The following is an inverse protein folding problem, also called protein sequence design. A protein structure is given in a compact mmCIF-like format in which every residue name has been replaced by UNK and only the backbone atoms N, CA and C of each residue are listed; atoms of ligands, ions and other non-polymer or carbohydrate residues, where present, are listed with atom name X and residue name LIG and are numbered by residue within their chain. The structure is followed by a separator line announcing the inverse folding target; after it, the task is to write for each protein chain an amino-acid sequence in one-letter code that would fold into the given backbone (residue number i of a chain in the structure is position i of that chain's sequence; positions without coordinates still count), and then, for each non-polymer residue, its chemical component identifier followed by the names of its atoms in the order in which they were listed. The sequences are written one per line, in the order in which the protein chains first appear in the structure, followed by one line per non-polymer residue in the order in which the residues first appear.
data_IF_539224910405
#
_entry.id   IF_539224910405
#
_cell.length_a   1.000
_cell.length_b   1.000
_cell.length_c   1.000
_cell.angle_alpha   90.00
_cell.angle_beta   90.00
_cell.angle_gamma   90.00
#
_symmetry.space_group_name_H-M   'P 1'
#
loop_
_entity.id
_entity.type
_entity.pdbx_description
1 polymer ?
#
# COMPACT_ATOMS: atom_id res chain seq x y z
N UNK A 1 -8.30 23.62 32.65
CA UNK A 1 -7.90 22.23 32.11
C UNK A 1 -9.17 21.46 31.78
N UNK A 2 -10.06 21.91 30.64
CA UNK A 2 -11.05 21.42 29.63
C UNK A 2 -10.46 20.23 28.91
N UNK A 3 -11.64 19.01 29.99
CA UNK A 3 -11.52 17.76 29.20
C UNK A 3 -12.14 17.63 27.95
N UNK A 4 -11.68 17.40 26.60
CA UNK A 4 -12.56 17.24 25.59
C UNK A 4 -12.90 16.02 25.31
N UNK A 5 -14.71 16.46 24.71
CA UNK A 5 -15.19 14.96 24.81
C UNK A 5 -14.21 14.25 24.37
N UNK A 6 -14.88 13.10 24.65
CA UNK A 6 -13.71 11.56 24.04
C UNK A 6 -14.63 11.48 22.79
N UNK A 7 -13.96 11.43 22.13
CA UNK A 7 -14.72 10.33 20.63
C UNK A 7 -14.39 9.04 20.59
N UNK A 8 -14.97 8.16 20.53
CA UNK A 8 -15.33 6.65 20.58
C UNK A 8 -13.43 6.35 20.55
N UNK A 9 -12.88 5.85 21.47
CA UNK A 9 -11.89 5.34 21.79
C UNK A 9 -12.06 4.02 20.39
N UNK A 10 -11.21 4.44 19.74
CA UNK A 10 -11.00 2.94 18.76
C UNK A 10 -10.31 2.17 19.14
N UNK A 11 -10.67 0.94 19.56
CA UNK A 11 -9.77 -0.43 19.94
C UNK A 11 -8.67 -0.63 19.16
N UNK A 12 -7.77 -0.53 19.45
CA UNK A 12 -6.11 -0.98 18.74
C UNK A 12 -5.16 -1.83 19.70
N UNK A 13 -4.12 -2.54 19.31
CA UNK A 13 -3.06 -3.34 19.64
C UNK A 13 -2.21 -2.46 19.94
N UNK A 14 -2.07 -1.62 19.58
CA UNK A 14 -1.22 -0.42 19.64
C UNK A 14 -0.66 -0.04 21.40
N UNK A 15 0.60 -0.62 21.66
CA UNK A 15 1.09 0.11 23.22
C UNK A 15 1.18 2.08 23.50
N UNK A 16 1.64 2.45 22.02
CA UNK A 16 1.53 3.91 22.07
C UNK A 16 1.48 4.32 21.18
N UNK A 17 1.19 5.19 20.85
CA UNK A 17 0.09 6.18 19.69
C UNK A 17 1.07 7.36 20.06
N UNK A 18 1.39 8.10 18.64
CA UNK A 18 1.98 9.83 18.61
C UNK A 18 0.98 9.89 17.38
N UNK A 19 0.49 11.23 17.50
CA UNK A 19 -0.08 11.55 15.82
C UNK A 19 0.59 13.28 16.00
N UNK A 20 0.78 13.73 15.00
CA UNK A 20 1.06 15.05 14.82
C UNK A 20 0.08 16.11 15.04
N UNK A 21 0.64 17.25 15.52
CA UNK A 21 0.04 18.35 15.91
C UNK A 21 -0.96 18.87 14.41
N UNK A 22 -2.08 18.88 14.58
CA UNK A 22 -3.13 19.15 13.42
C UNK A 22 -2.45 20.75 12.92
N UNK A 23 -2.23 21.51 13.72
CA UNK A 23 -1.94 23.38 13.93
C UNK A 23 -0.51 22.91 12.86
N UNK A 24 0.10 22.33 13.49
CA UNK A 24 1.67 22.35 12.53
C UNK A 24 1.92 21.52 11.66
N UNK A 25 0.71 20.59 11.22
CA UNK A 25 0.97 19.74 9.39
C UNK A 25 0.60 20.23 8.32
N UNK A 26 1.51 19.92 7.26
CA UNK A 26 1.86 20.44 6.03
C UNK A 26 1.37 19.61 5.16
N UNK A 27 0.23 20.78 4.40
CA UNK A 27 0.05 19.54 3.21
C UNK A 27 -1.22 19.10 3.09
N UNK A 28 -1.64 19.11 4.52
CA UNK A 28 -2.82 18.03 5.06
C UNK A 28 -1.76 16.59 5.12
N UNK A 29 -0.92 16.76 5.12
CA UNK A 29 -0.06 15.22 5.62
C UNK A 29 0.23 15.35 7.24
N UNK A 30 -0.26 14.29 7.87
CA UNK A 30 -0.14 13.84 8.98
C UNK A 30 0.33 12.44 9.34
N UNK A 31 1.29 12.91 10.71
CA UNK A 31 2.62 11.86 10.90
C UNK A 31 2.05 11.11 11.70
N UNK A 32 2.46 9.77 12.16
CA UNK A 32 1.74 8.46 13.15
C UNK A 32 3.11 8.15 13.29
N UNK A 33 3.22 7.89 14.59
CA UNK A 33 4.01 6.53 15.23
C UNK A 33 3.35 5.98 16.04
N UNK A 34 3.71 4.35 15.89
CA UNK A 34 3.17 3.29 16.58
C UNK A 34 3.54 2.47 17.23
N UNK A 35 3.95 1.95 18.38
CA UNK A 35 4.21 0.85 18.92
C UNK A 35 3.66 -0.31 18.65
N UNK A 36 3.86 -0.98 16.82
CA UNK A 36 3.70 -2.04 17.23
C UNK A 36 3.74 -3.53 17.40
N UNK A 37 2.68 -3.96 17.37
CA UNK A 37 2.84 -5.27 17.67
C UNK A 37 3.58 -6.64 16.77
N UNK A 38 3.22 -6.35 15.80
CA UNK A 38 3.87 -7.07 14.85
C UNK A 38 5.35 -7.37 14.51
N UNK A 39 5.54 -5.81 14.59
CA UNK A 39 7.06 -5.87 14.21
C UNK A 39 7.85 -5.07 15.69
N UNK A 40 7.28 -5.49 17.05
CA UNK A 40 8.09 -5.41 18.35
C UNK A 40 8.47 -3.95 18.18
N UNK A 41 8.50 -3.13 17.50
CA UNK A 41 9.03 -1.32 17.29
C UNK A 41 7.94 -0.34 17.53
N UNK A 42 8.77 0.77 17.39
CA UNK A 42 7.85 1.55 17.15
C UNK A 42 7.96 1.96 15.59
N UNK A 43 7.16 2.29 14.67
CA UNK A 43 6.84 1.99 13.25
C UNK A 43 5.90 3.11 12.60
N UNK A 44 6.54 4.02 11.80
CA UNK A 44 5.63 5.26 11.62
C UNK A 44 4.94 5.57 10.00
N UNK A 45 3.84 5.78 9.94
CA UNK A 45 2.79 6.02 8.69
C UNK A 45 2.70 7.88 8.49
N UNK A 46 2.47 7.99 6.99
CA UNK A 46 2.05 9.31 7.04
C UNK A 46 0.98 9.16 6.31
N UNK A 47 -0.30 9.34 6.88
CA UNK A 47 -1.84 9.97 6.40
C UNK A 47 -2.04 10.92 5.92
N UNK A 48 -2.93 10.93 4.60
CA UNK A 48 -3.55 11.68 4.00
C UNK A 48 -4.83 12.19 4.40
N UNK A 49 -5.66 12.30 4.18
CA UNK A 49 -7.14 12.87 4.23
C UNK A 49 -7.47 13.82 3.45
N UNK A 50 -8.47 13.23 2.24
CA UNK A 50 -8.69 14.22 1.02
C UNK A 50 -9.31 14.99 1.33
N UNK A 51 -9.42 16.16 0.82
CA UNK A 51 -10.74 17.19 1.24
C UNK A 51 -12.01 16.64 0.82
N UNK A 52 -12.91 16.93 1.75
CA UNK A 52 -13.95 16.32 1.94
C UNK A 52 -14.30 15.13 2.41
N UNK A 53 -13.20 14.79 2.76
CA UNK A 53 -13.62 13.07 3.23
C UNK A 53 -14.24 13.10 4.49
N UNK A 54 -14.01 13.71 5.27
CA UNK A 54 -14.82 13.89 7.11
C UNK A 54 -16.12 14.18 7.21
N UNK A 55 -16.61 14.66 5.34
CA UNK A 55 -18.27 15.08 5.53
C UNK A 55 -18.52 13.38 4.44
N UNK A 56 -18.37 12.83 4.31
CA UNK A 56 -18.30 12.26 3.14
C UNK A 56 -18.90 10.54 3.47
N UNK A 57 -18.61 10.41 4.80
CA UNK A 57 -19.22 9.11 5.56
C UNK A 57 -18.07 8.17 5.79
N UNK A 58 -17.88 7.12 5.97
CA UNK A 58 -16.84 5.97 6.01
C UNK A 58 -15.92 6.09 4.37
N UNK A 59 -14.96 6.95 4.46
CA UNK A 59 -14.20 6.90 3.22
C UNK A 59 -13.20 5.71 2.74
N UNK A 60 -13.18 5.67 1.27
CA UNK A 60 -12.06 4.34 1.30
C UNK A 60 -10.48 4.55 1.90
N UNK A 61 -9.91 3.70 1.93
CA UNK A 61 -7.94 4.06 2.53
C UNK A 61 -8.04 3.14 1.32
N UNK A 62 -6.73 3.68 1.17
CA UNK A 62 -5.61 3.82 -0.06
C UNK A 62 -4.42 3.20 0.83
N UNK A 63 -3.96 2.13 0.93
CA UNK A 63 -2.41 1.70 1.67
C UNK A 63 -1.65 1.90 0.07
N UNK A 64 -0.43 3.26 0.19
CA UNK A 64 0.62 3.05 -0.65
C UNK A 64 2.37 2.12 -0.51
N UNK A 65 2.47 1.51 -0.61
CA UNK A 65 4.25 0.68 -0.52
C UNK A 65 4.78 1.06 -0.80
N UNK A 66 5.70 1.34 -0.50
CA UNK A 66 7.48 1.65 -0.59
C UNK A 66 8.40 0.70 -1.23
N UNK A 67 9.55 1.01 -2.43
CA UNK A 67 9.97 0.28 -2.27
C UNK A 67 11.60 0.15 -1.97
N UNK A 68 11.74 -0.81 -1.98
CA UNK A 68 13.29 -0.66 -1.52
C UNK A 68 14.18 0.75 -0.78
N UNK A 69 14.80 1.16 0.06
CA UNK A 69 15.54 2.20 0.22
C UNK A 69 14.30 3.45 0.91
N UNK A 70 12.91 2.95 0.61
CA UNK A 70 12.00 4.17 1.12
C UNK A 70 12.09 3.80 2.48
N UNK A 71 10.65 4.68 2.84
CA UNK A 71 10.16 4.82 3.91
C UNK A 71 8.37 5.69 3.98
N UNK A 72 7.75 5.99 4.85
CA UNK A 72 6.26 6.46 5.30
C UNK A 72 6.27 7.70 4.14
N UNK A 73 7.34 8.39 4.03
CA UNK A 73 7.26 9.70 3.33
C UNK A 73 7.39 9.65 1.93
N UNK A 74 7.93 8.45 0.93
CA UNK A 74 8.57 8.61 -0.07
C UNK A 74 7.37 8.72 -0.97
N UNK A 75 6.29 8.14 -0.93
CA UNK A 75 4.93 8.52 -1.50
C UNK A 75 4.39 9.42 -1.48
N UNK A 76 4.96 10.77 -0.33
CA UNK A 76 4.10 12.04 0.10
C UNK A 76 5.35 12.87 -0.79
N UNK A 77 6.69 13.04 -0.29
CA UNK A 77 7.41 14.11 -0.60
C UNK A 77 8.21 13.53 -2.16
N UNK A 78 8.19 11.95 -2.50
CA UNK A 78 9.19 12.09 -3.68
C UNK A 78 8.01 11.75 -5.04
N UNK A 79 6.90 11.04 -4.70
CA UNK A 79 5.64 10.91 -5.38
C UNK A 79 4.29 11.69 -5.44
N UNK A 80 4.12 12.55 -4.28
CA UNK A 80 3.28 13.73 -4.07
C UNK A 80 2.03 13.11 -4.60
N UNK A 81 1.97 11.83 -3.85
CA UNK A 81 0.55 11.01 -4.05
C UNK A 81 -0.46 11.89 -3.24
N UNK A 82 -0.44 12.22 -2.31
CA UNK A 82 -1.57 13.41 -1.69
C UNK A 82 -1.96 14.72 -2.74
N UNK A 83 -1.12 15.50 -3.57
CA UNK A 83 -1.67 16.39 -4.43
C UNK A 83 -2.43 15.76 -5.47
N UNK A 84 -1.59 14.50 -6.04
CA UNK A 84 -2.70 13.99 -7.20
C UNK A 84 -4.03 13.10 -6.32
N UNK A 85 -3.96 12.47 -5.43
CA UNK A 85 -5.51 12.62 -5.33
C UNK A 85 -6.55 13.53 -4.64
N UNK A 86 -5.91 14.92 -4.24
CA UNK A 86 -6.59 16.16 -3.87
C UNK A 86 -6.71 16.54 -5.43
N UNK A 87 -5.83 16.57 -6.33
CA UNK A 87 -6.57 17.24 -7.31
C UNK A 87 -7.53 16.78 -8.09
N UNK A 88 -7.54 15.04 -8.15
CA UNK A 88 -8.42 13.82 -8.56
C UNK A 88 -10.46 14.20 -7.74
N UNK A 89 -10.01 14.75 -6.48
CA UNK A 89 -10.92 14.71 -5.81
C UNK A 89 -11.74 16.37 -6.00
N UNK A 90 -10.84 16.92 -6.48
CA UNK A 90 -11.26 18.70 -6.77
C UNK A 90 -11.64 18.55 -8.57
N UNK A 91 -11.13 17.84 -9.32
CA UNK A 91 -11.80 17.58 -10.66
C UNK A 91 -12.90 17.03 -10.34
N UNK A 92 -13.36 16.27 -9.45
CA UNK A 92 -14.55 15.02 -9.23
C UNK A 92 -14.34 13.57 -9.88
N UNK A 93 -12.95 13.39 -10.62
CA UNK A 93 -12.66 11.86 -10.87
C UNK A 93 -12.70 10.87 -9.96
N UNK A 94 -12.70 11.13 -8.77
CA UNK A 94 -12.29 9.90 -7.44
C UNK A 94 -13.48 10.51 -6.41
N UNK A 95 -13.85 9.66 -5.48
CA UNK A 95 -14.31 10.40 -4.02
C UNK A 95 -13.14 10.52 -3.32
N UNK A 96 -13.43 11.16 -2.16
CA UNK A 96 -12.80 11.48 -0.90
C UNK A 96 -12.41 10.24 -0.81
N UNK A 97 -11.07 9.94 -0.30
CA UNK A 97 -10.39 8.72 0.42
C UNK A 97 -9.64 8.84 1.75
N UNK A 98 -8.94 8.12 2.16
CA UNK A 98 -7.88 8.34 2.91
C UNK A 98 -6.51 7.38 2.93
N UNK A 99 -5.57 8.23 2.29
CA UNK A 99 -3.91 7.51 1.74
C UNK A 99 -3.49 7.08 2.90
N UNK A 100 -2.45 5.63 3.39
CA UNK A 100 -2.16 5.66 4.08
C UNK A 100 -1.00 5.08 3.66
N UNK A 101 0.58 5.87 4.15
CA UNK A 101 1.78 5.40 3.77
C UNK A 101 2.63 4.55 4.77
N UNK A 102 2.51 3.29 4.93
CA UNK A 102 3.57 2.97 5.78
C UNK A 102 5.05 3.22 5.70
N UNK A 103 5.68 3.12 6.68
CA UNK A 103 7.11 2.52 6.97
C UNK A 103 6.99 1.32 6.97
N UNK A 104 7.88 0.51 6.24
CA UNK A 104 8.51 -1.01 6.30
C UNK A 104 9.37 -1.16 7.85
N UNK A 105 8.90 -0.34 8.68
CA UNK A 105 10.00 -0.90 9.99
C UNK A 105 11.34 -0.15 9.80
N UNK A 106 11.89 0.47 8.68
CA UNK A 106 13.63 0.89 8.55
C UNK A 106 14.20 -0.45 8.52
N UNK A 107 13.61 -1.52 8.10
CA UNK A 107 14.35 -3.11 8.11
C UNK A 107 15.38 -3.27 7.29
N UNK A 108 16.59 -2.98 7.66
CA UNK A 108 17.80 -3.04 5.97
C UNK A 108 17.43 -2.16 5.15
N UNK A 109 17.95 -3.09 4.05
CA UNK A 109 17.22 -2.26 2.74
C UNK A 109 15.90 -2.42 2.11
N UNK A 110 14.97 -3.20 2.95
CA UNK A 110 13.87 -3.64 2.68
C UNK A 110 13.09 -4.81 3.17
N UNK A 111 12.15 -4.65 3.53
CA UNK A 111 11.56 -6.06 4.42
C UNK A 111 10.75 -6.90 3.72
N UNK A 112 10.54 -6.75 1.90
CA UNK A 112 10.03 -7.15 1.60
C UNK A 112 8.64 -7.91 1.70
N UNK A 113 8.33 -7.02 2.71
CA UNK A 113 6.78 -7.37 3.54
C UNK A 113 6.46 -8.48 3.44
N UNK A 114 7.27 -9.21 4.44
CA UNK A 114 7.44 -10.44 4.54
C UNK A 114 7.18 -10.84 5.94
N UNK A 115 7.22 -12.18 6.17
CA UNK A 115 7.40 -11.96 7.32
C UNK A 115 9.35 -12.67 7.76
N UNK A 116 9.15 -12.39 9.01
CA UNK A 116 10.71 -12.45 9.51
C UNK A 116 11.12 -13.14 10.60
N UNK A 117 11.79 -13.50 11.24
CA UNK A 117 11.89 -14.33 12.34
C UNK A 117 11.49 -13.87 13.55
N UNK A 118 11.60 -12.86 13.85
CA UNK A 118 11.14 -11.95 15.28
C UNK A 118 10.27 -10.32 14.71
N UNK A 119 9.90 -10.15 13.56
CA UNK A 119 9.36 -9.20 13.05
C UNK A 119 8.00 -9.95 11.82
N UNK A 120 6.94 -9.25 11.76
CA UNK A 120 5.96 -9.60 10.78
C UNK A 120 5.60 -8.61 10.02
N UNK A 121 6.11 -8.39 8.79
CA UNK A 121 5.72 -7.37 8.42
C UNK A 121 4.39 -7.41 7.09
N UNK A 122 4.34 -8.77 7.72
CA UNK A 122 3.01 -9.02 6.42
C UNK A 122 2.12 -8.37 7.49
N UNK A 123 1.74 -8.93 8.63
CA UNK A 123 0.78 -8.50 9.61
C UNK A 123 0.57 -7.23 9.87
N UNK A 124 2.04 -6.19 10.06
CA UNK A 124 2.02 -5.17 10.11
C UNK A 124 1.15 -4.51 8.97
N UNK A 125 0.87 -4.90 7.51
CA UNK A 125 0.07 -4.30 6.83
C UNK A 125 -0.95 -4.37 6.40
N UNK A 126 -1.36 -6.01 6.79
CA UNK A 126 -2.84 -6.80 6.49
C UNK A 126 -3.83 -6.42 7.81
N UNK A 127 -3.49 -6.10 9.42
CA UNK A 127 -3.92 -5.98 10.20
C UNK A 127 -3.52 -4.59 11.33
N UNK A 128 -2.41 -3.91 10.89
CA UNK A 128 -2.15 -2.85 11.80
C UNK A 128 -2.00 -1.28 10.80
N UNK A 129 -1.95 -1.63 9.68
CA UNK A 129 -2.18 -0.44 8.90
C UNK A 129 -3.63 0.32 8.71
N UNK A 130 -4.48 -0.82 8.45
CA UNK A 130 -5.76 -0.13 8.55
C UNK A 130 -6.57 0.43 10.12
N UNK A 131 -5.57 0.03 10.60
CA UNK A 131 -5.93 0.91 12.29
C UNK A 131 -5.42 2.34 12.18
N UNK A 132 -4.31 1.93 11.98
CA UNK A 132 -3.26 3.48 11.82
C UNK A 132 -4.23 4.64 11.12
N UNK A 133 -4.65 4.18 9.66
CA UNK A 133 -5.95 5.08 9.25
C UNK A 133 -7.01 5.40 10.30
N UNK A 134 -7.56 4.92 10.89
CA UNK A 134 -8.67 4.83 11.70
C UNK A 134 -8.58 5.88 12.53
N UNK A 135 -7.10 5.93 13.38
CA UNK A 135 -6.67 6.37 14.77
C UNK A 135 -6.25 8.13 14.09
N UNK A 136 -6.05 7.64 12.61
CA UNK A 136 -5.67 9.36 12.38
C UNK A 136 -6.59 9.83 11.56
N UNK A 137 -7.79 9.27 10.93
CA UNK A 137 -8.99 10.02 10.38
C UNK A 137 -10.38 9.36 11.20
N UNK A 138 -11.18 10.32 11.39
CA UNK A 138 -12.95 10.08 11.25
C UNK A 138 -13.20 9.78 10.49
N UNK A 139 -12.92 9.93 9.18
CA UNK A 139 -13.60 9.41 7.98
C UNK A 139 -13.58 7.72 7.58
N UNK A 140 -12.71 7.41 8.71
CA UNK A 140 -12.54 6.13 8.22
C UNK A 140 -12.95 4.99 9.76
N UNK A 141 -13.27 3.87 8.97
CA UNK A 141 -14.49 2.96 10.00
C UNK A 141 -14.12 1.51 9.86
N UNK A 142 -14.64 0.44 10.53
CA UNK A 142 -14.51 -0.71 10.31
C UNK A 142 -14.73 -1.70 9.06
N UNK A 143 -15.67 -0.80 8.13
CA UNK A 143 -16.50 -0.79 6.83
C UNK A 143 -15.80 0.07 5.84
N UNK A 144 -15.08 0.98 6.05
CA UNK A 144 -14.41 1.40 5.07
C UNK A 144 -13.44 0.39 4.36
N UNK A 145 -13.81 0.52 2.88
CA UNK A 145 -13.25 -0.26 1.70
C UNK A 145 -12.33 -0.38 1.72
N UNK A 146 -10.81 -1.04 2.06
CA UNK A 146 -9.06 -0.87 1.97
C UNK A 146 -8.64 -1.28 0.40
N UNK A 147 -8.10 -0.90 -0.33
CA UNK A 147 -7.09 -0.82 -1.11
C UNK A 147 -5.56 -1.13 -0.95
N UNK A 148 -4.50 -1.60 -1.98
CA UNK A 148 -3.68 -1.42 -1.58
C UNK A 148 -3.13 -1.34 -2.87
N UNK A 149 -1.95 -0.62 -2.95
CA UNK A 149 -1.05 -0.72 -3.56
C UNK A 149 0.63 -0.30 -3.63
N UNK A 150 1.25 -0.31 -4.16
CA UNK A 150 2.88 -0.39 -4.72
C UNK A 150 3.76 -0.27 -5.57
N UNK A 151 4.84 0.53 -5.19
CA UNK A 151 5.87 -0.06 -6.37
C UNK A 151 7.47 -0.54 -5.95
N UNK A 152 7.56 -1.16 -7.10
CA UNK A 152 9.09 -2.21 -7.05
C UNK A 152 8.78 -2.60 -6.16
N UNK A 153 10.09 -3.12 -4.83
CA UNK A 153 8.96 -3.89 -3.23
C UNK A 153 7.87 -3.97 -2.65
N UNK A 154 7.18 -2.90 -3.16
CA UNK A 154 6.00 -2.28 -2.48
C UNK A 154 4.84 -2.93 -3.44
N UNK A 155 5.21 -3.06 -4.90
CA UNK A 155 4.31 -3.85 -6.07
C UNK A 155 4.39 -4.93 -5.65
N UNK A 156 5.66 -6.11 -5.26
CA UNK A 156 5.21 -7.44 -4.94
C UNK A 156 4.47 -8.01 -3.73
N UNK A 157 4.78 -7.03 -2.35
CA UNK A 157 3.86 -6.76 -1.44
C UNK A 157 2.24 -6.61 -1.73
N UNK A 158 2.14 -5.43 -2.48
CA UNK A 158 0.82 -5.38 -3.09
C UNK A 158 -0.09 -6.36 -3.35
N UNK A 159 0.69 -7.04 -4.46
CA UNK A 159 -0.11 -7.83 -5.39
C UNK A 159 -0.06 -9.22 -4.35
N UNK A 160 1.32 -9.53 -3.75
CA UNK A 160 1.25 -11.05 -2.98
C UNK A 160 0.14 -10.69 -1.40
N UNK A 161 0.53 -9.85 -0.64
CA UNK A 161 -1.00 -9.92 0.40
C UNK A 161 -1.87 -9.86 -0.27
N UNK A 162 -2.86 -8.82 -1.41
CA UNK A 162 -4.18 -9.17 -1.78
C UNK A 162 -4.17 -10.26 -2.63
N UNK A 163 -3.36 -11.05 -2.74
CA UNK A 163 -4.04 -12.52 -3.05
C UNK A 163 -4.18 -13.60 -1.84
N UNK A 164 -3.01 -13.48 -1.06
CA UNK A 164 -2.85 -14.27 0.30
C UNK A 164 -4.04 -14.04 1.22
N UNK A 165 -4.49 -12.52 1.16
CA UNK A 165 -5.40 -11.73 1.62
C UNK A 165 -6.59 -11.70 1.04
N UNK A 166 -7.46 -11.74 0.09
CA UNK A 166 -8.12 -11.56 -0.63
C UNK A 166 -9.44 -11.01 -0.06
N UNK A 167 -10.09 -11.36 1.13
CA UNK A 167 -11.04 -10.72 1.80
C UNK A 167 -10.74 -9.06 2.33
N UNK A 168 -9.20 -9.21 2.41
CA UNK A 168 -8.70 -7.26 3.12
C UNK A 168 -8.66 -6.78 2.36
N UNK A 169 -8.91 -6.96 1.09
CA UNK A 169 -8.45 -5.73 0.27
C UNK A 169 -9.76 -6.09 -0.96
N UNK A 170 -10.62 -4.25 -1.11
CA UNK A 170 -11.38 -4.52 -2.23
C UNK A 170 -10.78 -4.62 -3.34
N UNK A 171 -9.24 -4.03 -3.84
CA UNK A 171 -8.60 -3.95 -5.11
C UNK A 171 -7.55 -3.75 -5.00
N UNK A 172 -6.31 -3.89 -5.30
CA UNK A 172 -4.94 -3.99 -5.73
C UNK A 172 -4.23 -3.54 -7.25
N UNK A 173 -3.09 -2.64 -6.62
CA UNK A 173 -2.04 -1.99 -7.92
C UNK A 173 -0.77 -1.86 -7.39
N UNK A 174 -0.20 -2.40 -8.46
CA UNK A 174 1.37 -2.30 -8.58
C UNK A 174 2.09 -1.56 -10.04
N UNK A 175 3.22 -0.67 -9.69
CA UNK A 175 3.80 -0.33 -10.53
C UNK A 175 4.97 -0.89 -10.80
N UNK A 176 6.01 -1.39 -11.35
CA UNK A 176 6.99 -1.76 -11.81
C UNK A 176 7.55 -2.93 -10.50
N UNK A 177 6.27 -3.56 -10.36
CA UNK A 177 6.59 -4.74 -9.54
C UNK A 177 7.56 -5.25 -9.35
N UNK A 178 8.55 -5.85 -8.31
CA UNK A 178 9.22 -7.41 -8.07
C UNK A 178 8.38 -8.85 -7.94
N UNK A 179 8.16 -9.55 -8.84
CA UNK A 179 6.88 -10.66 -9.34
C UNK A 179 7.63 -11.69 -8.84
N UNK A 180 8.96 -11.63 -8.35
CA UNK A 180 9.57 -12.84 -7.28
C UNK A 180 10.40 -12.49 -6.36
N UNK A 181 10.51 -12.72 -5.46
CA UNK A 181 11.34 -12.67 -4.16
C UNK A 181 12.74 -12.60 -4.48
N UNK A 182 13.62 -13.32 -5.46
CA UNK A 182 14.64 -13.02 -6.24
C UNK A 182 14.95 -12.34 -6.50
N UNK A 183 13.82 -10.96 -6.84
CA UNK A 183 14.46 -10.08 -7.76
C UNK A 183 14.59 -9.23 -6.72
N UNK A 184 14.45 -8.98 -5.47
CA UNK A 184 14.91 -8.41 -4.65
C UNK A 184 16.25 -8.14 -3.97
N UNK A 185 16.96 -9.51 -4.42
CA UNK A 185 18.40 -9.94 -3.78
C UNK A 185 19.19 -8.62 -5.01
N UNK A 186 19.09 -8.54 -5.81
CA UNK A 186 20.54 -7.56 -6.58
C UNK A 186 20.48 -6.08 -5.67
N UNK A 187 19.06 -5.63 -5.21
CA UNK A 187 18.56 -3.85 -3.90
C UNK A 187 19.29 -4.55 -2.80
N UNK A 188 19.20 -5.56 -2.23
CA UNK A 188 19.02 -5.66 -0.81
C UNK A 188 20.18 -6.28 -0.28
N UNK A 189 21.35 -5.69 0.58
CA UNK A 189 22.62 -6.06 1.66
C UNK A 189 22.42 -7.19 2.10
N UNK A 190 20.78 -7.87 2.87
CA UNK A 190 20.83 -8.66 3.53
C UNK A 190 20.17 -9.82 2.75
N UNK A 191 20.80 -10.76 3.65
CA UNK A 191 21.12 -12.32 3.20
C UNK A 191 19.45 -12.85 3.19
N UNK A 192 19.13 -13.69 1.84
CA UNK A 192 18.02 -14.25 2.17
C UNK A 192 17.40 -15.32 3.68
N UNK A 193 18.71 -15.67 4.01
CA UNK A 193 18.03 -16.08 5.03
C UNK A 193 17.79 -15.87 6.62
N UNK A 194 17.81 -14.38 6.26
CA UNK A 194 17.21 -13.72 7.63
C UNK A 194 15.65 -13.48 7.13
N UNK A 195 15.15 -13.59 5.91
CA UNK A 195 14.08 -13.64 5.85
C UNK A 195 13.37 -15.27 5.91
N UNK A 196 11.82 -14.93 6.52
CA UNK A 196 11.44 -16.30 6.90
C UNK A 196 10.45 -16.48 5.37
N UNK A 197 10.54 -16.70 4.71
CA UNK A 197 10.35 -16.65 3.10
C UNK A 197 9.49 -17.86 3.14
N UNK A 198 8.23 -18.26 3.30
CA UNK A 198 7.59 -19.81 2.73
C UNK A 198 7.49 -19.86 1.31
N UNK A 199 8.14 -20.86 0.98
CA UNK A 199 8.29 -21.04 -0.79
C UNK A 199 6.99 -20.50 -1.48
N UNK A 200 5.80 -20.85 -0.63
CA UNK A 200 4.37 -20.28 -1.73
C UNK A 200 4.62 -19.16 -1.53
N UNK A 201 5.14 -17.93 -0.93
CA UNK A 201 4.98 -16.94 -0.75
C UNK A 201 6.38 -16.10 -1.41
N UNK A 202 7.22 -16.68 -1.81
CA UNK A 202 8.63 -16.29 -2.94
C UNK A 202 7.97 -15.78 -4.53
N UNK A 203 6.78 -16.25 -4.89
CA UNK A 203 6.05 -15.80 -5.97
C UNK A 203 4.91 -15.21 -6.27
N UNK A 204 4.76 -14.44 -6.71
CA UNK A 204 3.43 -12.88 -7.10
C UNK A 204 2.18 -14.47 -7.32
N UNK A 205 2.59 -15.16 -8.55
CA UNK A 205 1.60 -15.56 -9.31
C UNK A 205 1.52 -16.46 -8.57
N UNK A 206 2.48 -17.77 -7.97
CA UNK A 206 1.87 -19.07 -7.11
C UNK A 206 0.71 -18.46 -6.18
N UNK A 207 0.90 -16.97 -5.79
CA UNK A 207 0.13 -16.74 -4.59
C UNK A 207 -1.64 -16.54 -5.29
N UNK A 208 -1.55 -15.41 -6.54
CA UNK A 208 -2.31 -15.62 -7.31
C UNK A 208 -3.25 -16.77 -7.39
N UNK A 209 -2.49 -18.13 -8.43
CA UNK A 209 -3.11 -19.07 -8.46
C UNK A 209 -4.10 -19.76 -7.67
N UNK A 210 -3.26 -20.22 -6.65
CA UNK A 210 -3.74 -20.36 -5.30
C UNK A 210 -5.27 -19.79 -4.63
N UNK A 211 -5.50 -18.38 -4.97
CA UNK A 211 -6.13 -17.71 -4.64
C UNK A 211 -7.40 -17.12 -5.91
N UNK A 212 -7.08 -18.28 -6.95
CA UNK A 212 -8.13 -17.45 -8.44
C UNK A 212 -8.70 -17.01 -7.93
N UNK A 213 -10.08 -18.06 -7.58
CA UNK A 213 -11.54 -18.01 -7.32
C UNK A 213 -11.75 -16.77 -6.42
N UNK A 214 -11.00 -16.32 -5.97
CA UNK A 214 -11.41 -15.07 -4.97
C UNK A 214 -10.48 -13.90 -5.05
N UNK A 215 -9.73 -13.81 -5.70
CA UNK A 215 -8.74 -12.82 -6.12
C UNK A 215 -10.03 -11.43 -6.33
N UNK A 216 -9.26 -10.40 -5.31
CA UNK A 216 -9.92 -9.00 -5.55
C UNK A 216 -9.50 -9.09 -6.94
N UNK A 217 -10.30 -7.17 -7.58
CA UNK A 217 -9.63 -6.55 -9.28
C UNK A 217 -8.42 -6.58 -8.50
N UNK A 218 -7.70 -6.43 -9.66
CA UNK A 218 -6.27 -5.96 -9.68
C UNK A 218 -5.47 -5.70 -11.02
N UNK A 219 -4.65 -4.99 -10.35
CA UNK A 219 -3.83 -4.20 -12.57
C UNK A 219 -2.53 -3.84 -11.97
N UNK A 220 -1.69 -4.00 -12.80
CA UNK A 220 -0.14 -3.57 -12.16
C UNK A 220 0.06 -3.20 -14.06
N UNK A 221 1.24 -2.33 -13.54
CA UNK A 221 1.91 -1.89 -14.95
C UNK A 221 3.32 -1.58 -14.87
N UNK A 222 4.50 -1.48 -15.96
CA UNK A 222 5.51 -0.93 -16.09
C UNK A 222 6.39 -0.58 -16.91
N UNK A 223 6.84 0.79 -16.94
CA UNK A 223 7.87 1.16 -17.55
C UNK A 223 8.05 0.31 -18.79
N UNK A 224 8.80 0.59 -19.95
CA UNK A 224 9.33 -0.33 -21.10
C UNK A 224 10.64 -0.13 -21.05
N UNK A 225 11.14 0.74 -20.21
CA UNK A 225 12.82 1.33 -19.63
C UNK A 225 12.77 0.54 -18.45
N UNK A 226 11.99 -0.37 -17.86
CA UNK A 226 12.57 -0.43 -16.38
C UNK A 226 12.88 -1.74 -16.27
N UNK A 227 14.26 -1.99 -15.49
CA UNK A 227 14.59 -3.40 -15.12
C UNK A 227 13.88 -4.65 -14.64
N UNK A 228 12.33 -4.15 -14.67
CA UNK A 228 11.55 -5.19 -14.23
C UNK A 228 10.71 -5.36 -15.24
N UNK A 229 10.82 -4.73 -16.08
CA UNK A 229 10.11 -5.28 -17.48
C UNK A 229 9.69 -6.71 -17.54
N UNK A 230 10.49 -7.45 -17.75
CA UNK A 230 10.14 -8.88 -18.22
C UNK A 230 9.73 -9.76 -16.80
N UNK A 231 9.77 -9.63 -16.24
CA UNK A 231 9.53 -10.59 -15.18
C UNK A 231 7.74 -9.60 -14.76
N UNK A 232 7.21 -8.60 -15.21
CA UNK A 232 5.93 -8.43 -15.21
C UNK A 232 5.25 -8.90 -16.50
N UNK A 233 5.82 -8.96 -17.67
CA UNK A 233 5.32 -9.45 -18.82
C UNK A 233 5.30 -11.12 -18.44
N UNK A 234 6.31 -11.67 -18.30
CA UNK A 234 6.14 -13.28 -17.40
C UNK A 234 4.58 -13.15 -16.81
N UNK A 235 4.77 -12.52 -15.27
CA UNK A 235 3.47 -12.37 -14.51
C UNK A 235 2.16 -12.15 -15.92
N UNK A 236 1.98 -11.35 -16.47
CA UNK A 236 0.93 -11.35 -17.22
C UNK A 236 0.93 -12.36 -18.29
N UNK A 237 1.75 -12.55 -19.25
CA UNK A 237 1.37 -13.78 -19.70
C UNK A 237 1.07 -15.41 -19.18
N UNK A 238 1.48 -15.31 -18.00
CA UNK A 238 1.01 -16.44 -17.08
C UNK A 238 -0.30 -16.26 -16.46
N UNK A 239 -0.75 -15.38 -16.33
CA UNK A 239 -1.90 -15.03 -15.51
C UNK A 239 -2.90 -15.15 -16.99
N UNK A 240 -2.73 -14.68 -17.72
CA UNK A 240 -3.17 -14.68 -19.45
C UNK A 240 -3.67 -16.10 -19.40
N UNK A 241 -2.57 -17.53 -19.11
CA UNK A 241 -2.75 -18.51 -19.58
C UNK A 241 -2.99 -19.30 -18.74
N UNK A 242 -3.68 -18.91 -17.27
CA UNK A 242 -4.41 -19.42 -16.13
C UNK A 242 -5.74 -18.79 -16.29
N UNK A 243 -6.45 -17.99 -17.28
CA UNK A 243 -7.74 -17.37 -17.49
C UNK A 243 -7.72 -16.72 -15.68
N UNK A 244 -7.17 -15.76 -15.21
CA UNK A 244 -7.07 -15.00 -14.32
C UNK A 244 -7.11 -13.56 -14.61
N UNK A 245 -8.31 -12.96 -14.67
CA UNK A 245 -8.70 -11.49 -14.84
C UNK A 245 -7.89 -10.12 -14.66
N UNK A 246 -7.11 -9.30 -15.13
CA UNK A 246 -6.45 -8.63 -14.19
C UNK A 246 -6.29 -6.91 -15.49
N UNK A 247 -5.89 -6.51 -15.08
CA UNK A 247 -5.63 -5.47 -16.23
C UNK A 247 -4.20 -5.21 -16.19
N UNK A 248 -3.08 -4.80 -17.19
CA UNK A 248 -1.89 -4.76 -17.11
C UNK A 248 -1.29 -3.75 -18.85
N UNK A 249 -0.57 -2.83 -18.21
CA UNK A 249 -0.44 -1.95 -19.11
C UNK A 249 1.27 -1.91 -18.69
N UNK A 250 1.94 -1.14 -20.58
CA UNK A 250 3.21 -0.97 -20.54
C UNK A 250 3.37 0.77 -20.75
N UNK A 251 4.00 1.83 -20.54
CA UNK A 251 4.21 3.19 -20.60
C UNK A 251 5.23 3.39 -20.76
N UNK A 252 5.82 4.35 -21.57
CA UNK A 252 7.14 4.69 -21.46
C UNK A 252 7.68 4.86 -20.15
N UNK A 253 9.16 4.91 -19.43
CA UNK A 253 9.42 5.02 -18.70
C UNK A 253 10.41 4.08 -18.05
N UNK A 254 10.92 4.00 -17.24
CA UNK A 254 12.04 3.40 -16.07
C UNK A 254 11.18 3.11 -14.74
N UNK A 255 12.66 2.71 -14.33
CA UNK A 255 12.38 2.64 -12.66
C UNK A 255 12.69 3.56 -11.78
N UNK A 256 11.50 4.67 -11.72
CA UNK A 256 11.93 6.03 -11.03
C UNK A 256 10.75 6.39 -10.88
N UNK A 257 11.06 7.43 -10.20
CA UNK A 257 9.68 8.19 -9.18
C UNK A 257 8.96 9.17 -10.45
N UNK A 258 9.55 9.59 -11.59
CA UNK A 258 8.37 10.49 -12.71
C UNK A 258 7.53 9.43 -12.99
N UNK A 259 7.76 7.80 -13.72
CA UNK A 259 6.87 6.76 -13.43
C UNK A 259 6.05 6.61 -12.82
N UNK A 260 6.06 6.57 -11.68
CA UNK A 260 5.34 6.17 -10.28
C UNK A 260 4.29 7.25 -10.31
N UNK A 261 4.79 8.20 -10.08
CA UNK A 261 4.24 9.92 -9.65
C UNK A 261 3.43 9.68 -11.35
N UNK A 262 3.38 10.05 -12.11
CA UNK A 262 2.32 9.60 -13.50
C UNK A 262 1.27 8.73 -13.46
N UNK A 263 2.25 7.41 -12.97
CA UNK A 263 0.74 6.20 -13.27
C UNK A 263 0.11 5.96 -11.77
N UNK A 264 0.43 7.00 -10.62
CA UNK A 264 -0.22 6.56 -9.51
C UNK A 264 -1.87 6.77 -9.92
N UNK A 265 -2.09 7.91 -10.70
CA UNK A 265 -3.53 8.60 -11.23
C UNK A 265 -4.33 7.38 -11.88
N UNK A 266 -3.57 6.28 -12.40
CA UNK A 266 -4.56 5.16 -12.94
C UNK A 266 -4.71 4.25 -11.61
N UNK A 267 -4.03 4.27 -11.01
CA UNK A 267 -4.62 3.70 -9.47
C UNK A 267 -5.54 4.27 -9.00
N UNK A 268 -5.55 5.14 -8.82
CA UNK A 268 -6.76 5.89 -7.85
C UNK A 268 -8.33 6.08 -8.59
N UNK A 269 -7.84 6.42 -10.09
CA UNK A 269 -9.23 5.97 -10.82
C UNK A 269 -9.50 4.05 -11.00
N UNK A 270 -8.78 3.74 -10.83
CA UNK A 270 -9.22 1.85 -11.12
C UNK A 270 -9.25 1.16 -9.81
N UNK A 271 -8.96 2.62 -8.31
CA UNK A 271 -9.54 2.09 -7.41
C UNK A 271 -11.31 2.49 -7.02
N UNK A 272 -11.25 3.95 -7.53
CA UNK A 272 -13.18 4.59 -7.48
C UNK A 272 -13.37 3.58 -8.50
N UNK A 273 -13.18 3.18 -9.71
CA UNK A 273 -13.97 2.37 -10.61
C UNK A 273 -14.50 0.78 -9.90
N UNK A 274 -13.63 0.27 -9.07
CA UNK A 274 -13.66 -0.66 -8.25
C UNK A 274 -14.45 -0.78 -6.95
N UNK A 275 -15.23 0.42 -6.78
CA UNK A 275 -16.16 1.00 -5.98
C UNK A 275 -17.55 0.57 -6.22
N UNK A 276 -18.65 0.58 -5.50
CA UNK A 276 -20.21 1.04 -5.99
C UNK A 276 -20.47 2.17 -6.92
N UNK A 277 -21.55 2.78 -7.55
CA UNK A 277 -21.60 3.45 -7.93
C UNK A 277 -22.03 4.59 -7.41
N UNK A 278 -21.68 5.93 -7.44
CA UNK A 278 -22.17 7.00 -6.26
C UNK A 278 -23.90 7.02 -6.11
#
# INVERSE_FOLDING_TARGET
MSKSKDAPSVEHPFRTVEISDPALETDGLRWVTVKSRALGQRCDACVFECPGAADAGPVPVVILLHGVYGSHWAWALKGGAHRTAARLVFEGAIRPMVLVMPSDGLWGDGSGYLPHRTQDFERWIVEEVPLVARLASSACSAESPVFIAGLSMGGFGALRLAAKYPRRFAAASAHSAATHFDQLQPFVEEHPATFTVLEEDRSVLDQMLRSRDVLPPFRFDCGREDILLEGNRELHKALVAAGVQHTYEEFSGGHQWPYWTEHLEDTLRFFEASLPPR
#
